data_IF_338962750678
#
_entry.id   IF_338962750678
#
_cell.length_a   1.000
_cell.length_b   1.000
_cell.length_c   1.000
_cell.angle_alpha   90.00
_cell.angle_beta   90.00
_cell.angle_gamma   90.00
#
_symmetry.space_group_name_H-M   'P 1'
#
loop_
_entity.id
_entity.type
_entity.pdbx_description
1 polymer ?
#
# COMPACT_ATOMS: atom_id res chain seq x y z
N UNK A 1 16.43 -17.20 -39.31
CA UNK A 1 18.22 -17.25 -38.65
C UNK A 1 19.16 -15.95 -39.08
N UNK A 2 18.37 -14.96 -38.18
CA UNK A 2 19.36 -13.82 -38.33
C UNK A 2 19.03 -12.80 -36.93
N UNK A 3 20.45 -12.16 -36.30
CA UNK A 3 20.40 -11.44 -35.38
C UNK A 3 20.85 -11.98 -33.91
N UNK A 4 22.08 -12.82 -34.17
CA UNK A 4 22.30 -13.02 -32.93
C UNK A 4 24.31 -12.71 -33.43
N UNK A 5 24.59 -11.49 -33.64
CA UNK A 5 25.98 -10.94 -34.27
C UNK A 5 26.25 -9.60 -34.07
N UNK A 6 25.21 -8.91 -32.78
CA UNK A 6 25.87 -7.75 -32.69
C UNK A 6 26.36 -7.84 -30.95
N UNK A 7 26.71 -8.60 -30.25
CA UNK A 7 26.54 -8.97 -28.80
C UNK A 7 28.54 -9.12 -28.24
N UNK A 8 29.44 -8.65 -28.98
CA UNK A 8 30.60 -8.75 -28.58
C UNK A 8 31.25 -8.18 -29.32
N UNK A 9 30.67 -6.51 -28.65
CA UNK A 9 31.19 -4.64 -28.81
C UNK A 9 32.77 -5.27 -27.79
N UNK A 10 33.53 -4.70 -28.17
CA UNK A 10 34.66 -4.09 -27.43
C UNK A 10 34.45 -3.17 -26.28
N UNK A 11 34.60 -3.69 -24.57
CA UNK A 11 34.27 -2.45 -23.86
C UNK A 11 35.12 -1.49 -23.74
N UNK A 12 34.31 -0.07 -23.51
CA UNK A 12 35.40 0.55 -22.93
C UNK A 12 35.42 0.56 -21.54
N UNK A 13 36.77 1.30 -21.26
CA UNK A 13 36.91 1.35 -19.38
C UNK A 13 35.82 1.97 -18.58
N UNK A 14 35.13 2.84 -19.19
CA UNK A 14 33.54 3.42 -18.82
C UNK A 14 32.67 1.66 -18.29
N UNK A 15 32.09 1.39 -19.58
CA UNK A 15 31.22 0.25 -20.00
C UNK A 15 31.82 -1.06 -18.02
N UNK A 16 32.96 -0.72 -18.36
CA UNK A 16 33.61 -1.11 -17.28
C UNK A 16 33.38 -1.02 -15.63
N UNK A 17 33.55 0.29 -15.52
CA UNK A 17 33.25 1.21 -14.52
C UNK A 17 31.75 0.58 -14.13
N UNK A 18 31.15 0.90 -15.07
CA UNK A 18 29.25 0.62 -14.92
C UNK A 18 29.25 -0.39 -14.49
N UNK A 19 29.80 -1.57 -15.14
CA UNK A 19 29.91 -3.04 -14.58
C UNK A 19 29.87 -3.28 -13.14
N UNK A 20 31.06 -2.80 -12.92
CA UNK A 20 31.37 -2.96 -11.48
C UNK A 20 30.28 -2.56 -10.29
N UNK A 21 30.08 -1.90 -10.73
CA UNK A 21 28.68 -1.04 -10.38
C UNK A 21 27.40 -1.32 -9.88
N UNK A 22 27.21 -1.84 -11.43
CA UNK A 22 25.86 -2.61 -11.54
C UNK A 22 25.96 -4.06 -11.01
N UNK A 23 27.21 -4.76 -10.97
CA UNK A 23 27.04 -5.93 -10.24
C UNK A 23 27.43 -6.03 -8.98
N UNK A 24 28.23 -5.82 -8.66
CA UNK A 24 29.29 -5.62 -7.48
C UNK A 24 28.77 -4.82 -6.48
N UNK A 25 28.21 -3.45 -7.03
CA UNK A 25 27.54 -2.20 -5.80
C UNK A 25 29.27 -1.36 -5.84
N UNK A 26 29.98 -1.19 -6.53
CA UNK A 26 31.13 -0.79 -5.85
C UNK A 26 31.86 -0.39 -7.69
N UNK A 27 32.60 0.85 -7.09
CA UNK A 27 34.00 1.37 -8.44
C UNK A 27 35.09 -0.01 -8.33
N UNK A 28 35.42 -0.26 -9.82
CA UNK A 28 36.72 -1.20 -9.76
C UNK A 28 38.20 0.02 -9.18
N UNK A 29 38.99 -0.94 -9.14
CA UNK A 29 40.66 -0.67 -9.18
C UNK A 29 41.23 -0.67 -10.70
N UNK A 30 42.58 0.70 -10.37
CA UNK A 30 42.81 0.99 -12.20
C UNK A 30 43.68 -0.62 -12.52
N UNK A 31 44.02 -1.57 -11.82
CA UNK A 31 44.46 -2.72 -11.98
C UNK A 31 43.59 -3.52 -12.59
N UNK A 32 42.13 -3.70 -11.97
CA UNK A 32 40.67 -4.31 -12.17
C UNK A 32 40.68 -4.30 -13.40
N UNK A 33 40.41 -2.95 -13.96
CA UNK A 33 40.33 -2.39 -14.95
C UNK A 33 41.16 -3.04 -16.40
N UNK A 34 42.61 -2.64 -16.40
CA UNK A 34 43.32 -2.79 -16.95
C UNK A 34 43.69 -4.42 -16.93
N UNK A 35 43.13 -5.39 -16.07
CA UNK A 35 43.12 -6.91 -16.25
C UNK A 35 42.66 -6.99 -17.29
N UNK A 36 41.02 -6.98 -17.07
CA UNK A 36 39.71 -6.67 -17.75
C UNK A 36 40.04 -6.63 -19.05
N UNK A 37 40.60 -5.52 -19.70
CA UNK A 37 40.72 -4.92 -21.12
C UNK A 37 41.85 -5.61 -21.47
N UNK A 38 42.86 -6.00 -20.73
CA UNK A 38 44.02 -7.08 -21.44
C UNK A 38 43.91 -8.27 -22.02
N UNK A 39 42.75 -8.76 -21.37
CA UNK A 39 42.33 -9.94 -21.38
C UNK A 39 41.16 -9.81 -22.87
N UNK A 40 40.55 -8.98 -23.20
CA UNK A 40 39.93 -9.08 -23.82
C UNK A 40 37.79 -9.21 -23.38
N UNK A 41 38.15 -7.54 -22.64
CA UNK A 41 36.77 -7.64 -22.25
C UNK A 41 35.48 -7.88 -23.47
N UNK A 42 34.75 -8.80 -22.75
CA UNK A 42 33.18 -8.76 -23.81
C UNK A 42 32.17 -8.52 -23.05
N UNK A 43 30.70 -8.32 -23.27
CA UNK A 43 29.55 -8.32 -22.31
C UNK A 43 29.58 -9.85 -21.46
N UNK A 44 29.34 -10.69 -22.57
CA UNK A 44 29.43 -12.29 -22.09
C UNK A 44 30.37 -12.65 -21.23
N UNK A 45 32.03 -12.05 -21.43
CA UNK A 45 33.03 -12.53 -20.40
C UNK A 45 32.33 -11.88 -19.22
N UNK A 46 32.28 -10.21 -19.42
CA UNK A 46 31.88 -9.31 -17.96
C UNK A 46 30.62 -10.24 -16.84
N UNK A 47 29.89 -10.87 -17.65
CA UNK A 47 28.47 -11.70 -17.53
C UNK A 47 28.80 -12.66 -16.48
N UNK A 48 29.66 -13.50 -16.80
CA UNK A 48 30.00 -14.92 -16.79
C UNK A 48 31.35 -14.34 -15.74
N UNK A 49 32.16 -13.40 -15.62
CA UNK A 49 33.09 -13.10 -14.65
C UNK A 49 32.29 -13.06 -13.47
N UNK A 50 31.28 -11.93 -13.31
CA UNK A 50 30.68 -11.24 -12.20
C UNK A 50 29.90 -12.26 -11.67
N UNK A 51 29.18 -12.71 -12.47
CA UNK A 51 28.01 -13.84 -11.93
C UNK A 51 28.61 -14.89 -11.20
N UNK A 52 30.06 -15.33 -11.51
CA UNK A 52 30.53 -16.49 -10.99
C UNK A 52 31.80 -16.17 -9.93
N UNK A 53 31.92 -14.74 -10.00
CA UNK A 53 32.74 -14.28 -8.46
C UNK A 53 32.25 -14.66 -7.33
N UNK A 54 33.32 -14.86 -6.08
CA UNK A 54 32.49 -14.88 -4.86
C UNK A 54 31.77 -13.43 -4.40
N UNK A 55 32.80 -12.67 -5.04
CA UNK A 55 32.09 -10.96 -4.38
C UNK A 55 30.96 -11.08 -4.61
N UNK A 56 30.39 -11.22 -5.85
CA UNK A 56 28.93 -11.39 -6.71
C UNK A 56 28.06 -12.07 -5.31
N UNK A 57 28.34 -13.63 -5.65
CA UNK A 57 27.79 -14.72 -4.98
C UNK A 57 27.46 -14.41 -3.59
N UNK A 58 28.51 -13.76 -2.68
CA UNK A 58 28.30 -13.15 -1.61
C UNK A 58 27.17 -11.99 -0.95
N UNK A 59 27.35 -11.18 -2.38
CA UNK A 59 26.21 -10.46 -2.05
C UNK A 59 25.48 -10.46 -2.62
N UNK A 60 24.54 -11.64 -3.26
CA UNK A 60 23.44 -12.22 -4.00
C UNK A 60 23.31 -13.08 -3.41
N UNK A 61 23.90 -14.21 -2.19
CA UNK A 61 23.21 -14.57 -1.51
C UNK A 61 23.10 -13.62 -0.02
N UNK A 62 23.30 -13.20 0.42
CA UNK A 62 22.72 -12.03 0.97
C UNK A 62 20.94 -11.22 0.91
N UNK A 63 21.03 -11.43 -0.68
CA UNK A 63 20.03 -11.27 -1.30
C UNK A 63 18.98 -12.57 -2.15
N UNK A 64 19.62 -13.62 -1.43
CA UNK A 64 19.03 -15.08 -1.67
C UNK A 64 18.41 -15.57 -0.48
N UNK A 65 17.24 -15.65 -0.36
CA UNK A 65 16.42 -16.52 0.40
C UNK A 65 15.54 -17.70 -0.56
N UNK A 66 16.60 -18.77 -0.10
CA UNK A 66 16.06 -20.59 -0.83
C UNK A 66 14.48 -19.83 -1.03
N UNK A 67 13.46 -20.33 -1.69
CA UNK A 67 12.46 -20.71 -1.73
C UNK A 67 11.95 -21.96 -0.54
N UNK A 68 11.04 -20.98 0.10
CA UNK A 68 10.60 -22.08 1.12
C UNK A 68 8.84 -22.47 0.50
N UNK A 69 9.02 -23.70 -0.35
CA UNK A 69 7.79 -24.05 -1.28
C UNK A 69 6.73 -24.19 -0.22
N UNK A 70 6.59 -24.19 1.10
CA UNK A 70 5.60 -24.95 1.92
C UNK A 70 4.98 -23.48 2.85
N UNK A 71 5.80 -22.24 2.88
CA UNK A 71 5.12 -21.24 3.85
C UNK A 71 3.99 -20.31 3.24
N UNK A 72 3.04 -20.37 4.09
CA UNK A 72 1.64 -19.45 4.02
C UNK A 72 2.42 -18.31 3.53
N UNK A 73 0.95 -17.62 2.56
CA UNK A 73 0.94 -16.39 2.15
C UNK A 73 1.45 -15.42 3.51
N UNK A 74 1.94 -14.34 2.98
CA UNK A 74 1.91 -12.76 3.78
C UNK A 74 0.78 -12.46 4.13
N UNK A 75 0.53 -11.69 5.09
CA UNK A 75 -0.87 -10.96 4.61
C UNK A 75 -0.47 -9.41 5.05
N UNK A 76 -1.20 -8.83 4.43
CA UNK A 76 -0.87 -7.25 4.26
C UNK A 76 -1.90 -6.52 4.73
N UNK A 77 -2.66 -6.45 5.46
CA UNK A 77 -3.53 -5.69 5.94
C UNK A 77 -3.12 -4.12 6.07
N UNK A 78 -4.26 -3.32 4.11
CA UNK A 78 -3.56 -1.94 4.23
C UNK A 78 -4.93 -1.00 4.98
N UNK A 79 -4.47 -0.82 5.94
CA UNK A 79 -5.26 -0.09 6.92
C UNK A 79 -5.57 1.42 6.20
N UNK A 80 -6.27 1.03 5.87
CA UNK A 80 -7.10 2.85 5.57
C UNK A 80 -7.89 3.82 6.69
N UNK A 81 -7.53 4.93 6.56
CA UNK A 81 -7.72 5.80 7.68
C UNK A 81 -9.51 5.79 7.70
N UNK A 82 -9.62 5.61 8.89
CA UNK A 82 -11.46 5.42 9.49
C UNK A 82 -12.51 4.50 8.79
N UNK A 83 -12.01 3.65 8.20
CA UNK A 83 -12.25 2.54 7.69
C UNK A 83 -12.61 1.06 8.92
N UNK A 84 -12.60 1.45 10.21
CA UNK A 84 -12.65 0.14 11.16
C UNK A 84 -10.99 -0.20 11.36
N UNK A 85 -10.32 0.34 10.72
CA UNK A 85 -8.95 -0.29 10.40
C UNK A 85 -8.07 -0.58 12.05
N UNK A 86 -8.90 0.32 13.04
CA UNK A 86 -8.16 -0.34 14.02
C UNK A 86 -8.69 -1.50 15.17
N UNK A 87 -9.78 -1.68 14.84
CA UNK A 87 -10.70 -2.77 15.73
C UNK A 87 -10.46 -4.19 14.91
N UNK A 88 -9.60 -3.83 12.87
CA UNK A 88 -8.80 -4.80 12.58
C UNK A 88 -8.20 -5.63 12.95
N UNK A 89 -7.30 -4.25 12.81
CA UNK A 89 -6.16 -4.65 13.65
C UNK A 89 -5.69 -5.69 14.72
N UNK A 90 -7.05 -5.46 15.81
CA UNK A 90 -6.79 -6.07 16.99
C UNK A 90 -7.16 -7.58 16.72
N UNK A 91 -7.97 -7.46 16.14
CA UNK A 91 -8.18 -8.94 15.23
C UNK A 91 -7.20 -9.53 14.81
N UNK A 92 -6.59 -9.22 13.71
CA UNK A 92 -5.40 -9.52 13.19
C UNK A 92 -4.25 -9.48 14.33
N UNK A 93 -3.75 -9.35 14.52
CA UNK A 93 -2.89 -8.68 15.84
C UNK A 93 -3.44 -10.27 16.72
N UNK A 94 -4.26 -10.28 17.43
CA UNK A 94 -5.10 -12.04 18.19
C UNK A 94 -4.77 -13.16 17.82
N UNK A 95 -5.34 -13.24 16.20
CA UNK A 95 -5.46 -14.11 15.37
C UNK A 95 -4.04 -14.59 15.01
N UNK A 96 -3.04 -13.86 14.86
CA UNK A 96 -1.78 -13.76 14.35
C UNK A 96 -0.82 -14.05 15.82
N UNK A 97 -1.20 -14.31 17.06
CA UNK A 97 -0.46 -14.46 18.09
C UNK A 97 0.91 -15.20 17.97
N UNK A 98 2.12 -15.23 17.94
CA UNK A 98 2.97 -16.28 17.83
C UNK A 98 3.74 -15.96 16.82
N UNK A 99 3.13 -15.55 15.66
CA UNK A 99 3.46 -15.41 14.56
C UNK A 99 4.24 -13.58 14.40
N UNK A 100 5.21 -13.55 13.50
CA UNK A 100 6.12 -12.33 13.65
C UNK A 100 5.56 -11.49 12.19
N UNK A 101 4.75 -10.30 13.30
CA UNK A 101 4.06 -9.28 12.84
C UNK A 101 4.78 -7.76 12.59
N UNK A 102 4.91 -7.35 11.55
CA UNK A 102 5.45 -6.24 11.14
C UNK A 102 4.72 -4.93 11.22
N UNK A 103 4.80 -3.98 11.56
CA UNK A 103 3.90 -2.52 12.03
C UNK A 103 4.65 -1.99 11.03
N UNK A 104 3.98 -1.38 9.74
CA UNK A 104 4.42 -0.58 8.80
C UNK A 104 4.71 0.98 8.91
N UNK A 105 5.79 1.14 8.54
CA UNK A 105 5.92 2.80 8.64
C UNK A 105 6.43 3.59 7.82
N UNK A 106 7.00 2.29 6.85
CA UNK A 106 7.54 3.27 5.57
C UNK A 106 7.98 2.01 4.43
N UNK A 107 8.04 2.36 3.32
CA UNK A 107 8.87 1.34 2.52
C UNK A 107 10.15 1.53 2.50
N UNK A 108 10.87 2.18 3.10
CA UNK A 108 12.57 2.35 2.92
C UNK A 108 12.97 1.20 4.16
N UNK A 109 12.19 1.27 5.83
CA UNK A 109 12.44 0.52 6.63
C UNK A 109 12.18 -0.69 6.23
N UNK A 110 11.03 -1.23 5.30
CA UNK A 110 11.09 -2.59 5.38
C UNK A 110 12.01 -3.51 3.91
N UNK A 111 12.74 -2.54 3.26
CA UNK A 111 14.14 -2.57 2.44
C UNK A 111 14.74 -2.83 3.15
N UNK A 112 15.06 -1.87 3.98
CA UNK A 112 16.34 -1.78 4.85
C UNK A 112 16.66 -2.86 5.47
N UNK A 113 15.55 -3.69 6.01
CA UNK A 113 14.94 -5.06 6.43
C UNK A 113 16.37 -6.18 6.09
N UNK A 114 17.08 -6.80 6.91
CA UNK A 114 17.55 -8.02 6.14
C UNK A 114 16.72 -9.12 5.41
N UNK A 115 17.13 -9.32 4.73
CA UNK A 115 16.20 -10.60 3.87
C UNK A 115 16.05 -11.77 4.80
N UNK A 116 16.71 -12.60 5.38
CA UNK A 116 16.36 -13.37 6.48
C UNK A 116 15.62 -12.86 7.46
N UNK A 117 15.33 -11.53 7.77
CA UNK A 117 14.53 -11.13 9.06
C UNK A 117 13.15 -10.71 8.08
N UNK A 118 13.22 -10.22 6.75
CA UNK A 118 12.00 -10.06 6.08
C UNK A 118 11.22 -11.47 5.59
N UNK A 119 11.88 -12.25 5.13
CA UNK A 119 11.47 -13.34 5.08
C UNK A 119 10.46 -14.30 5.97
N UNK A 120 10.84 -13.98 7.61
CA UNK A 120 9.95 -14.33 7.98
C UNK A 120 8.91 -13.74 8.68
N UNK A 121 8.09 -12.65 8.06
CA UNK A 121 7.16 -12.24 8.25
C UNK A 121 5.87 -12.70 7.84
N UNK A 122 4.98 -13.13 8.45
CA UNK A 122 3.66 -13.31 8.38
C UNK A 122 2.68 -12.07 8.06
N UNK A 123 2.32 -10.85 9.01
CA UNK A 123 1.46 -10.12 9.01
C UNK A 123 2.40 -8.96 9.08
N UNK A 124 1.76 -7.88 8.17
CA UNK A 124 2.32 -6.64 7.97
C UNK A 124 0.84 -5.76 8.32
N UNK A 125 0.73 -4.63 9.11
CA UNK A 125 -0.03 -4.18 9.01
C UNK A 125 -0.06 -2.51 9.92
N UNK A 126 -0.79 -2.00 9.09
CA UNK A 126 -0.69 -0.54 9.32
C UNK A 126 -1.08 0.92 8.24
N UNK A 127 -0.68 2.08 7.92
CA UNK A 127 -0.90 2.70 7.08
C UNK A 127 -0.24 2.80 5.97
N UNK A 128 -0.58 2.10 4.93
CA UNK A 128 0.33 1.23 3.75
C UNK A 128 -0.34 1.79 2.47
N UNK A 129 -0.05 1.35 0.94
CA UNK A 129 -0.67 1.16 -0.09
C UNK A 129 -0.14 0.05 -0.62
N UNK A 130 -1.07 -0.31 -1.77
CA UNK A 130 -1.31 -1.11 -2.48
C UNK A 130 0.65 -1.08 -2.91
N UNK A 131 1.07 -2.48 -3.71
CA UNK A 131 2.59 -2.24 -4.08
C UNK A 131 3.67 -2.86 -2.66
N UNK A 132 3.70 -3.09 -1.77
CA UNK A 132 4.47 -3.32 -0.58
C UNK A 132 4.48 -4.73 -0.75
N UNK A 133 4.37 -5.71 -1.16
CA UNK A 133 4.25 -6.78 -1.77
C UNK A 133 5.35 -7.29 -2.31
N UNK A 134 5.82 -6.15 -3.45
CA UNK A 134 7.71 -6.08 -4.18
C UNK A 134 8.74 -6.55 -3.62
N UNK A 135 8.80 -5.90 -2.02
CA UNK A 135 9.61 -6.26 -1.10
C UNK A 135 9.96 -7.67 -0.57
N UNK A 136 8.71 -8.67 -0.67
CA UNK A 136 8.40 -9.65 -0.03
C UNK A 136 9.26 -11.09 -1.12
N UNK A 137 9.16 -12.11 -0.75
CA UNK A 137 9.71 -13.43 -1.66
C UNK A 137 8.30 -14.18 -1.38
N UNK A 138 7.26 -14.33 -0.71
CA UNK A 138 6.65 -15.31 -0.88
C UNK A 138 5.32 -14.84 -1.04
N UNK A 139 4.45 -15.55 -1.31
CA UNK A 139 2.84 -15.08 -1.87
C UNK A 139 2.33 -13.96 -0.93
N UNK A 140 1.51 -13.45 -1.19
CA UNK A 140 0.69 -12.22 -0.75
C UNK A 140 -0.29 -12.19 -0.49
N UNK A 141 -1.38 -11.68 0.48
CA UNK A 141 -2.44 -11.36 0.21
C UNK A 141 -3.15 -9.90 1.14
N UNK A 142 -3.37 -9.42 -0.19
CA UNK A 142 -4.14 -7.83 0.39
C UNK A 142 -5.32 -7.88 1.45
N UNK A 143 -5.49 -7.57 2.69
CA UNK A 143 -6.89 -7.24 3.62
C UNK A 143 -7.09 -6.03 3.35
N UNK A 144 -8.29 -5.41 3.17
CA UNK A 144 -8.77 -3.97 3.81
C UNK A 144 -10.57 -4.07 3.41
N UNK A 145 -10.26 -2.49 3.89
CA UNK A 145 -12.03 -2.75 4.82
C UNK A 145 -12.15 -1.00 3.82
N UNK A 146 -13.06 -0.89 3.07
CA UNK A 146 -13.97 0.06 3.15
C UNK A 146 -14.90 0.85 3.41
N UNK A 147 -14.98 2.00 3.43
CA UNK A 147 -16.79 2.38 4.27
C UNK A 147 -17.03 3.97 3.48
N UNK A 148 -17.98 4.06 3.10
CA UNK A 148 -19.26 4.90 2.36
C UNK A 148 -17.93 6.12 2.64
N UNK A 149 -17.53 6.77 1.40
CA UNK A 149 -16.78 7.88 0.88
C UNK A 149 -17.27 8.96 2.25
N UNK A 150 -18.49 9.65 1.92
CA UNK A 150 -18.89 10.58 2.65
C UNK A 150 -18.90 10.61 4.60
N UNK A 151 -19.49 9.42 4.84
CA UNK A 151 -19.30 8.76 6.24
C UNK A 151 -18.01 8.82 7.10
N UNK A 152 -17.11 8.26 6.11
CA UNK A 152 -15.07 8.23 6.26
C UNK A 152 -14.59 9.85 6.38
N UNK A 153 -15.25 10.73 5.69
CA UNK A 153 -14.48 12.09 5.85
C UNK A 153 -15.15 12.59 6.60
N UNK A 154 -16.33 12.37 6.86
CA UNK A 154 -17.05 13.00 8.72
C UNK A 154 -16.46 12.68 9.39
N UNK A 155 -15.95 10.74 9.41
CA UNK A 155 -15.56 10.49 10.79
C UNK A 155 -14.02 10.83 10.60
N UNK A 156 -13.64 11.03 9.79
CA UNK A 156 -11.98 12.04 9.94
C UNK A 156 -11.88 13.64 10.09
N UNK A 157 -12.72 13.90 10.18
CA UNK A 157 -13.41 15.10 10.62
C UNK A 157 -13.57 14.92 11.96
N UNK A 158 -14.01 13.94 12.68
CA UNK A 158 -14.63 14.21 14.15
C UNK A 158 -13.49 13.67 14.58
N UNK A 159 -12.52 12.42 14.13
CA UNK A 159 -11.32 12.33 14.49
C UNK A 159 -10.21 13.47 14.94
N UNK A 160 -9.94 14.47 13.99
CA UNK A 160 -9.21 15.78 13.75
C UNK A 160 -9.72 16.32 15.60
N UNK A 161 -10.84 16.56 15.59
CA UNK A 161 -11.57 17.15 16.72
C UNK A 161 -10.94 16.63 17.76
N UNK A 162 -10.61 15.08 17.99
CA UNK A 162 -10.23 14.68 19.33
C UNK A 162 -8.97 14.51 19.22
N UNK A 163 -7.99 14.25 18.21
CA UNK A 163 -6.56 14.12 18.32
C UNK A 163 -5.62 15.01 18.03
N UNK A 164 -5.54 15.43 20.04
CA UNK A 164 -4.46 16.63 19.87
C UNK A 164 -2.94 16.65 18.85
N UNK A 165 -2.54 15.09 19.07
CA UNK A 165 -1.43 15.58 18.26
C UNK A 165 -1.57 15.61 16.41
N UNK A 166 -2.90 16.09 16.41
CA UNK A 166 -3.28 15.82 14.63
C UNK A 166 -2.91 17.64 14.66
N UNK A 167 -2.30 17.62 12.76
CA UNK A 167 -1.59 19.07 13.06
C UNK A 167 -2.79 20.22 12.30
N UNK A 168 -4.29 20.08 12.12
CA UNK A 168 -5.10 20.13 12.07
C UNK A 168 -6.07 20.12 12.81
N UNK A 169 -5.59 19.75 14.37
CA UNK A 169 -6.50 20.03 15.30
C UNK A 169 -6.99 21.45 16.15
N UNK A 170 -5.33 21.82 16.41
CA UNK A 170 -5.79 23.20 16.41
C UNK A 170 -6.49 24.33 15.94
N UNK A 171 -6.77 24.13 14.88
CA UNK A 171 -7.55 24.89 13.82
C UNK A 171 -8.64 24.66 13.95
N UNK A 172 -8.82 23.46 14.01
CA UNK A 172 -10.82 22.58 13.85
C UNK A 172 -11.20 23.06 14.89
N UNK A 173 -10.17 22.93 16.07
CA UNK A 173 -10.99 23.49 17.72
C UNK A 173 -10.95 24.60 18.30
N UNK A 174 -9.57 25.36 17.78
CA UNK A 174 -9.63 27.06 18.41
C UNK A 174 -10.82 28.15 17.63
N UNK A 175 -10.97 27.21 16.27
CA UNK A 175 -12.04 27.93 15.36
C UNK A 175 -13.01 27.26 15.74
N UNK A 176 -13.41 26.42 16.48
CA UNK A 176 -14.90 25.72 16.57
C UNK A 176 -15.63 25.59 14.85
N UNK A 177 -14.63 24.41 13.94
CA UNK A 177 -15.07 24.57 13.04
C UNK A 177 -16.46 23.43 12.62
N UNK A 178 -17.13 23.96 12.07
CA UNK A 178 -18.29 23.00 11.33
C UNK A 178 -17.62 22.07 10.37
N UNK A 179 -18.05 20.83 10.15
CA UNK A 179 -17.94 20.23 8.67
C UNK A 179 -17.83 20.86 7.72
N UNK A 180 -18.60 21.59 7.57
CA UNK A 180 -18.90 22.31 6.44
C UNK A 180 -17.81 23.60 5.96
N UNK A 181 -17.25 24.16 7.32
CA UNK A 181 -16.14 25.20 7.32
C UNK A 181 -14.71 24.38 7.49
N UNK A 182 -14.92 23.32 7.66
CA UNK A 182 -13.67 22.14 7.85
C UNK A 182 -13.19 21.59 6.12
N UNK A 183 -14.52 21.54 5.30
CA UNK A 183 -14.27 21.44 4.23
C UNK A 183 -13.90 22.49 3.39
N UNK A 184 -13.81 23.81 3.83
CA UNK A 184 -13.77 25.10 2.99
C UNK A 184 -11.76 25.02 3.58
N UNK A 185 -11.45 24.50 4.43
CA UNK A 185 -10.58 24.92 4.98
C UNK A 185 -9.32 23.75 4.93
N UNK A 186 -10.16 22.74 3.93
CA UNK A 186 -9.35 21.51 3.57
C UNK A 186 -8.98 22.12 2.11
N UNK A 187 -9.83 22.65 1.34
CA UNK A 187 -9.33 22.87 -0.04
C UNK A 187 -8.12 24.50 0.00
N UNK A 188 -7.44 24.74 1.20
CA UNK A 188 -6.47 25.93 1.49
C UNK A 188 -5.58 25.15 1.83
N UNK A 189 -5.12 23.70 2.12
CA UNK A 189 -4.18 23.03 2.84
C UNK A 189 -2.98 22.16 2.03
N UNK A 190 -2.15 23.17 1.39
CA UNK A 190 -1.01 22.40 0.47
C UNK A 190 -0.71 21.19 0.35
N UNK A 191 -1.52 20.51 -0.64
CA UNK A 191 -0.92 18.81 -0.39
C UNK A 191 -0.94 18.12 0.75
N UNK A 192 -1.70 18.58 1.64
CA UNK A 192 -2.04 18.01 2.76
C UNK A 192 -3.54 17.23 2.69
N UNK A 193 -4.25 17.72 1.73
CA UNK A 193 -5.41 16.97 1.43
C UNK A 193 -5.26 15.22 1.06
N UNK A 194 -4.42 14.85 1.38
CA UNK A 194 -4.20 12.77 0.90
C UNK A 194 -5.48 11.95 1.92
N UNK A 195 -5.58 12.27 2.64
CA UNK A 195 -6.55 11.77 3.78
C UNK A 195 -7.97 12.15 3.62
N UNK A 196 -8.62 13.08 2.67
CA UNK A 196 -9.53 13.28 2.72
C UNK A 196 -10.17 13.69 1.30
N UNK A 197 -9.09 13.83 -0.49
CA UNK A 197 -9.20 13.76 -1.37
C UNK A 197 -9.48 12.42 -1.92
N UNK A 198 -10.46 11.75 -1.80
CA UNK A 198 -10.51 10.33 -2.45
C UNK A 198 -9.50 9.13 -2.14
N UNK A 199 -9.46 9.45 -0.96
CA UNK A 199 -8.56 8.66 -0.45
C UNK A 199 -8.38 7.11 -0.33
N UNK A 200 -9.52 6.31 -0.21
CA UNK A 200 -9.30 4.93 -0.65
C UNK A 200 -8.88 4.49 -1.72
N UNK A 201 -9.18 5.24 -2.73
CA UNK A 201 -8.42 4.89 -4.25
C UNK A 201 -7.43 5.02 -4.38
N UNK A 202 -6.54 6.41 -4.14
CA UNK A 202 -5.55 6.60 -4.42
C UNK A 202 -4.51 5.52 -3.31
N UNK A 203 -4.98 5.10 -1.99
CA UNK A 203 -3.98 4.17 -1.72
C UNK A 203 -4.33 2.67 -2.13
N UNK A 204 -5.44 2.33 -2.80
CA UNK A 204 -6.17 0.87 -3.63
C UNK A 204 -4.78 1.06 -4.72
N UNK A 205 -4.89 1.71 -5.46
CA UNK A 205 -4.43 2.04 -6.44
C UNK A 205 -2.44 2.15 -6.51
N UNK A 206 -2.27 1.94 -5.19
CA UNK A 206 -0.66 1.96 -5.33
C UNK A 206 -0.19 3.44 -5.12
N UNK A 207 -0.49 4.52 -5.34
CA UNK A 207 -0.15 5.31 -5.24
C UNK A 207 0.57 6.82 -4.24
N UNK A 208 1.40 6.92 -4.19
CA UNK A 208 2.20 7.84 -3.08
C UNK A 208 1.65 9.20 -3.78
N UNK A 209 1.62 10.02 -2.54
CA UNK A 209 1.37 11.60 -2.80
C UNK A 209 2.03 12.33 -3.38
N UNK A 210 3.12 12.51 -3.36
CA UNK A 210 3.86 13.06 -4.63
C UNK A 210 3.66 12.62 -5.74
N UNK A 211 2.89 11.51 -6.60
CA UNK A 211 3.09 11.02 -7.65
C UNK A 211 1.45 11.46 -8.33
N UNK A 212 0.81 11.90 -7.42
CA UNK A 212 -0.53 12.46 -7.97
C UNK A 212 -0.49 13.82 -8.13
N UNK A 213 -0.21 14.68 -9.41
CA UNK A 213 0.10 15.60 -10.29
C UNK A 213 -1.53 16.43 -9.99
N UNK A 214 -2.42 15.71 -10.89
CA UNK A 214 -3.24 16.39 -11.03
C UNK A 214 -4.72 15.71 -10.92
N UNK A 215 -6.46 16.16 -11.27
CA UNK A 215 -7.00 15.23 -10.98
C UNK A 215 -7.50 14.64 -12.46
N UNK A 216 -6.51 15.26 -13.81
CA UNK A 216 -6.72 14.04 -15.03
C UNK A 216 -6.06 12.62 -14.75
N UNK A 217 -5.47 12.08 -13.57
CA UNK A 217 -5.03 11.35 -13.34
C UNK A 217 -5.13 10.29 -13.01
N UNK A 218 -7.08 11.18 -12.18
CA UNK A 218 -7.85 10.19 -11.84
C UNK A 218 -8.27 8.70 -12.22
N UNK A 219 -8.48 9.09 -13.67
CA UNK A 219 -9.64 7.71 -14.26
C UNK A 219 -8.73 6.47 -14.48
N UNK A 220 -6.69 6.45 -14.91
CA UNK A 220 -6.34 5.37 -14.41
C UNK A 220 -5.47 5.22 -13.14
N UNK A 221 -5.30 5.93 -12.00
CA UNK A 221 -5.24 5.47 -10.58
C UNK A 221 -7.00 4.64 -10.25
N UNK A 222 -7.59 4.93 -10.85
CA UNK A 222 -9.39 4.38 -10.69
C UNK A 222 -9.06 3.04 -11.42
N UNK A 223 -8.58 2.62 -12.37
CA UNK A 223 -8.32 1.51 -12.86
C UNK A 223 -7.45 0.73 -12.44
N UNK A 224 -6.25 1.51 -11.70
CA UNK A 224 -5.38 0.41 -11.10
C UNK A 224 -5.81 -0.06 -9.75
N UNK A 225 -6.73 0.75 -8.67
CA UNK A 225 -7.97 0.64 -7.61
C UNK A 225 -8.66 -0.55 -8.13
N UNK A 226 -9.09 -0.62 -9.06
CA UNK A 226 -10.27 -1.32 -9.29
C UNK A 226 -9.50 -2.76 -9.97
N UNK A 227 -8.38 -3.03 -10.40
CA UNK A 227 -7.46 -4.19 -10.74
C UNK A 227 -6.82 -4.72 -9.33
N UNK A 228 -6.60 -3.75 -8.70
CA UNK A 228 -5.94 -4.52 -7.16
C UNK A 228 -7.35 -4.72 -6.26
N UNK A 229 -8.49 -3.65 -6.38
CA UNK A 229 -9.55 -4.80 -5.82
C UNK A 229 -10.04 -6.55 -6.33
N UNK A 230 -10.44 -6.37 -7.53
CA UNK A 230 -10.66 -7.37 -8.07
C UNK A 230 -9.05 -8.58 -7.93
N UNK A 231 -7.94 -8.35 -7.95
CA UNK A 231 -7.03 -9.42 -7.90
C UNK A 231 -7.32 -10.74 -7.23
N UNK A 232 -6.40 -11.68 -7.92
CA UNK A 232 -6.87 -13.15 -6.75
C UNK A 232 -6.05 -12.63 -5.16
N UNK A 233 -5.19 -11.99 -5.28
CA UNK A 233 -4.23 -11.86 -4.10
C UNK A 233 -4.80 -10.50 -3.08
N UNK A 234 -6.08 -10.01 -3.18
CA UNK A 234 -6.82 -9.32 -2.31
C UNK A 234 -8.42 -10.01 -1.90
N UNK A 235 -8.45 -9.41 -0.32
CA UNK A 235 -9.92 -9.24 0.18
C UNK A 235 -10.22 -8.36 0.79
N UNK A 236 -11.33 -7.80 0.78
CA UNK A 236 -11.53 -6.52 1.06
C UNK A 236 -13.24 -7.13 2.06
N UNK A 237 -13.80 -5.84 2.68
CA UNK A 237 -14.74 -6.12 3.15
C UNK A 237 -15.71 -4.26 3.48
N UNK A 238 -16.62 -4.44 3.67
CA UNK A 238 -17.22 -3.01 3.79
C UNK A 238 -17.36 -2.77 5.15
N UNK A 239 -17.30 -1.42 6.19
CA UNK A 239 -17.86 -1.32 7.34
C UNK A 239 -19.16 -1.69 7.82
N UNK A 240 -20.21 -1.62 7.01
CA UNK A 240 -21.44 -1.95 7.46
C UNK A 240 -22.07 -3.37 7.33
N UNK A 241 -20.53 -3.85 6.66
CA UNK A 241 -20.86 -5.18 6.52
C UNK A 241 -20.06 -6.31 6.86
N UNK A 242 -19.51 -5.59 7.86
CA UNK A 242 -17.59 -5.90 9.10
C UNK A 242 -17.94 -7.40 9.50
N UNK A 243 -19.20 -7.74 10.00
CA UNK A 243 -19.50 -9.09 10.20
C UNK A 243 -19.19 -10.37 9.90
N UNK A 244 -19.89 -9.63 8.53
CA UNK A 244 -19.89 -10.60 7.52
C UNK A 244 -18.37 -10.73 6.71
N UNK A 245 -17.97 -9.92 6.36
CA UNK A 245 -15.95 -9.60 6.19
C UNK A 245 -15.56 -10.84 7.30
N UNK A 246 -15.38 -10.58 8.63
CA UNK A 246 -14.90 -11.69 9.25
C UNK A 246 -15.21 -13.00 9.20
N UNK A 247 -16.23 -13.29 9.06
CA UNK A 247 -17.24 -14.30 8.48
C UNK A 247 -16.74 -15.12 7.26
N UNK A 248 -16.30 -14.33 6.11
CA UNK A 248 -16.20 -15.10 4.92
C UNK A 248 -13.71 -15.37 5.13
N UNK A 249 -13.64 -14.01 6.05
CA UNK A 249 -12.30 -14.42 6.38
C UNK A 249 -12.19 -15.64 7.22
N UNK A 250 -12.63 -16.15 7.60
CA UNK A 250 -12.95 -17.66 8.82
C UNK A 250 -13.54 -18.64 7.92
N UNK A 251 -14.25 -18.25 7.10
CA UNK A 251 -14.26 -19.76 6.20
C UNK A 251 -13.23 -20.01 5.38
N UNK A 252 -12.55 -18.95 4.58
CA UNK A 252 -11.49 -19.22 4.21
C UNK A 252 -9.85 -19.64 4.64
N UNK A 253 -10.29 -19.80 6.22
CA UNK A 253 -8.87 -19.78 6.80
C UNK A 253 -7.79 -19.12 7.36
N UNK A 254 -8.28 -17.82 6.91
CA UNK A 254 -7.84 -16.70 7.29
C UNK A 254 -7.65 -16.44 8.82
N UNK A 255 -8.85 -16.15 9.27
CA UNK A 255 -9.02 -16.28 10.80
C UNK A 255 -9.54 -17.63 11.26
N UNK A 256 -8.63 -18.02 12.90
CA UNK A 256 -8.95 -18.62 13.22
C UNK A 256 -10.11 -18.51 13.99
N UNK A 257 -10.40 -17.45 14.71
CA UNK A 257 -11.42 -17.11 15.33
C UNK A 257 -12.04 -15.57 14.86
N UNK A 258 -13.62 -15.85 14.76
CA UNK A 258 -14.26 -14.20 14.57
C UNK A 258 -14.54 -14.16 15.64
N UNK A 259 -13.99 -13.59 16.59
CA UNK A 259 -14.40 -12.50 18.04
C UNK A 259 -15.20 -12.00 17.40
N UNK A 260 -16.18 -11.96 18.34
CA UNK A 260 -17.59 -10.49 17.62
C UNK A 260 -17.19 -9.48 18.94
N UNK A 261 -15.99 -8.87 18.41
CA UNK A 261 -15.39 -7.40 18.94
C UNK A 261 -16.54 -7.01 18.52
N UNK A 262 -17.64 -6.20 19.72
CA UNK A 262 -18.45 -4.80 19.60
C UNK A 262 -17.44 -3.71 18.91
N UNK A 263 -17.36 -3.49 17.92
CA UNK A 263 -16.87 -2.62 16.86
C UNK A 263 -17.29 -1.08 17.71
N UNK A 264 -16.87 -0.49 17.97
CA UNK A 264 -17.00 1.33 18.20
C UNK A 264 -17.13 1.42 16.32
N UNK A 265 -18.54 1.22 15.99
CA UNK A 265 -19.25 1.61 14.63
C UNK A 265 -20.11 2.80 15.57
N UNK A 266 -19.18 3.76 15.83
CA UNK A 266 -19.75 5.29 16.09
C UNK A 266 -21.26 5.38 14.84
N UNK A 267 -22.19 4.43 15.29
CA UNK A 267 -23.65 5.07 14.92
C UNK A 267 -23.90 6.12 14.68
N UNK A 268 -23.60 7.35 13.58
CA UNK A 268 -23.85 8.77 13.65
C UNK A 268 -24.45 8.73 12.29
N UNK A 269 -25.60 8.32 11.73
CA UNK A 269 -26.53 8.39 10.54
C UNK A 269 -27.11 9.78 11.00
N UNK A 270 -27.95 10.03 12.03
CA UNK A 270 -28.63 10.85 12.47
C UNK A 270 -27.11 12.08 12.18
N UNK A 271 -26.13 11.90 12.99
CA UNK A 271 -25.27 13.13 13.45
C UNK A 271 -24.49 13.85 12.04
N UNK A 272 -24.53 12.65 11.15
CA UNK A 272 -24.06 12.67 9.41
C UNK A 272 -25.08 13.35 8.71
N UNK A 273 -26.06 12.97 8.72
CA UNK A 273 -27.65 13.30 7.54
C UNK A 273 -27.51 15.13 8.28
N UNK A 274 -27.37 15.09 9.30
CA UNK A 274 -27.92 16.89 10.00
C UNK A 274 -26.11 17.32 10.18
N UNK A 275 -25.34 16.83 9.67
CA UNK A 275 -24.07 17.81 8.98
C UNK A 275 -23.99 17.67 7.77
N UNK A 276 -24.72 16.89 6.67
CA UNK A 276 -24.88 17.13 5.61
C UNK A 276 -25.73 17.82 5.01
N UNK A 277 -26.91 18.21 5.56
CA UNK A 277 -28.18 18.84 5.43
C UNK A 277 -27.22 20.55 5.68
N UNK A 278 -26.69 20.95 6.65
CA UNK A 278 -26.38 21.80 7.05
C UNK A 278 -25.24 22.56 6.26
N UNK A 279 -24.72 21.79 4.93
CA UNK A 279 -23.50 22.28 4.01
C UNK A 279 -24.20 23.20 3.10
N UNK A 280 -23.26 24.40 2.33
CA UNK A 280 -23.66 25.26 1.46
C UNK A 280 -23.10 24.83 0.18
N UNK A 281 -24.48 24.65 -1.02
CA UNK A 281 -23.89 24.49 -1.86
C UNK A 281 -22.48 24.23 -2.34
N UNK A 282 -21.50 25.41 -2.26
CA UNK A 282 -19.93 25.26 -2.75
C UNK A 282 -18.93 24.21 -1.42
N UNK A 283 -20.04 24.44 -0.50
CA UNK A 283 -19.37 23.12 0.66
C UNK A 283 -20.00 21.57 0.15
N UNK A 284 -20.59 21.24 -0.38
CA UNK A 284 -21.31 20.26 -1.27
C UNK A 284 -20.57 19.95 -2.69
N UNK A 285 -20.35 20.90 -3.08
CA UNK A 285 -19.40 20.86 -4.51
C UNK A 285 -17.73 20.27 -4.05
N UNK A 286 -17.52 20.82 -2.90
CA UNK A 286 -16.00 20.06 -2.17
C UNK A 286 -16.34 18.54 -1.71
N UNK A 287 -17.30 18.43 -1.40
CA UNK A 287 -17.62 16.89 -0.67
C UNK A 287 -17.75 15.79 -1.73
N UNK A 288 -18.52 16.50 -2.81
CA UNK A 288 -18.27 15.75 -4.04
C UNK A 288 -17.23 15.36 -4.68
N UNK A 289 -16.38 16.48 -5.26
CA UNK A 289 -15.15 16.20 -5.20
C UNK A 289 -14.26 15.36 -4.57
N UNK A 290 -13.82 15.43 -3.43
CA UNK A 290 -13.47 14.54 -2.27
C UNK A 290 -13.97 13.36 -2.38
N UNK A 291 -15.05 13.03 -2.45
CA UNK A 291 -15.40 11.56 -2.54
C UNK A 291 -16.16 10.99 -3.82
N UNK A 292 -16.31 11.46 -5.06
CA UNK A 292 -16.31 11.09 -6.55
C UNK A 292 -16.17 9.72 -6.98
N UNK A 293 -14.70 9.43 -6.86
CA UNK A 293 -13.81 9.05 -7.22
C UNK A 293 -13.89 7.33 -6.12
N UNK A 294 -13.90 7.81 -5.02
CA UNK A 294 -13.97 7.08 -4.12
C UNK A 294 -15.59 6.29 -3.64
N UNK A 295 -16.49 7.02 -4.21
CA UNK A 295 -17.99 6.16 -4.17
C UNK A 295 -17.96 5.34 -5.24
N UNK A 296 -17.34 5.83 -6.87
CA UNK A 296 -17.83 5.01 -7.58
C UNK A 296 -16.82 3.74 -7.45
N UNK A 297 -15.60 3.50 -6.71
CA UNK A 297 -15.14 2.40 -6.17
C UNK A 297 -16.19 1.66 -4.92
N UNK A 298 -16.31 2.40 -4.32
CA UNK A 298 -16.90 1.89 -3.14
C UNK A 298 -18.51 1.05 -3.61
N UNK A 299 -19.32 1.88 -4.61
CA UNK A 299 -20.18 1.02 -5.21
C UNK A 299 -20.33 0.03 -6.11
N UNK A 300 -18.81 -0.10 -6.39
CA UNK A 300 -18.86 -1.30 -7.44
C UNK A 300 -18.49 -2.30 -6.36
N UNK A 301 -17.24 -2.38 -5.29
CA UNK A 301 -17.25 -2.86 -4.46
C UNK A 301 -18.35 -3.68 -3.49
N UNK A 302 -19.26 -2.84 -3.22
CA UNK A 302 -19.78 -3.54 -2.43
C UNK A 302 -21.39 -3.86 -3.90
N UNK A 303 -21.04 -3.60 -4.83
CA UNK A 303 -21.92 -4.22 -5.56
C UNK A 303 -21.76 -5.65 -6.00
N UNK A 304 -20.30 -6.05 -6.29
CA UNK A 304 -19.87 -7.32 -6.26
C UNK A 304 -19.89 -8.14 -4.82
N UNK A 305 -19.56 -7.80 -3.64
CA UNK A 305 -19.84 -8.03 -2.39
C UNK A 305 -21.59 -8.50 -2.33
N UNK A 306 -22.56 -7.63 -2.88
CA UNK A 306 -23.90 -8.09 -2.22
C UNK A 306 -24.18 -9.26 -3.87
N UNK A 307 -23.56 -9.59 -4.65
CA UNK A 307 -24.19 -10.23 -6.07
C UNK A 307 -23.06 -11.28 -5.81
N UNK A 308 -22.15 -11.41 -5.52
CA UNK A 308 -21.03 -12.83 -5.24
C UNK A 308 -21.55 -13.54 -3.79
N UNK A 309 -21.80 -13.07 -3.20
CA UNK A 309 -22.69 -13.60 -1.87
C UNK A 309 -23.92 -13.20 -1.03
N UNK A 310 -25.05 -13.92 -1.95
CA UNK A 310 -26.65 -13.09 -1.51
C UNK A 310 -26.56 -13.63 -0.52
N UNK A 311 -27.46 -13.10 0.43
CA UNK A 311 -27.13 -13.08 2.25
C UNK A 311 -28.29 -14.45 2.10
N UNK A 312 -27.78 -15.56 2.80
CA UNK A 312 -28.16 -16.87 3.05
C UNK A 312 -29.54 -16.95 4.37
#
# INVERSE_FOLDING_TARGET
>A
MTKISQMDRILSEQDLVLSYQMFLGRNPSTSEVARMLSRGASLNRLRRVFLSSPEFRNGYDKLRVAPREEQEAVLIHMHIPKTAGSSFNRILSDNYEGRFRYAFRNMRELLEMPAPQRAKIDLIFGHTTYGVHDLLRREHLYLFVLRDPKARLYSFYKYIRKAADHPLHRRVNEENLSFGAFLDASTQTDGKGWDVDNAQMKRIAGVLPHEVKTTRDFPEIFRSACRHCFSQQTEFGLVDEFPAYLMRLKGRGILKAAQETRLNITNSSSTLDEALDGLSPNQHAILVQYTDWDQRLYDICADYLGGAFPAS
#
